data_IF_612442551422
#
_entry.id   IF_612442551422
#
_cell.length_a   1.000
_cell.length_b   1.000
_cell.length_c   1.000
_cell.angle_alpha   90.00
_cell.angle_beta   90.00
_cell.angle_gamma   90.00
#
_symmetry.space_group_name_H-M   'P 1'
#
loop_
_entity.id
_entity.type
_entity.pdbx_description
1 polymer ?
#
# COMPACT_ATOMS: atom_id res chain seq x y z
N UNK A 1 13.61 -0.15 -6.97
CA UNK A 1 11.70 -0.18 -6.99
C UNK A 1 11.20 -2.15 -6.74
N UNK A 2 11.15 -2.82 -7.40
CA UNK A 2 10.46 -4.26 -7.14
C UNK A 2 10.81 -4.66 -5.76
N UNK A 3 12.03 -4.56 -5.40
CA UNK A 3 12.25 -4.93 -3.83
C UNK A 3 11.55 -4.36 -2.73
N UNK A 4 11.23 -3.02 -2.68
CA UNK A 4 10.25 -2.59 -2.14
C UNK A 4 8.45 -2.93 -2.28
N UNK A 5 8.50 -3.38 -2.95
CA UNK A 5 6.99 -4.21 -3.62
C UNK A 5 7.05 -5.62 -2.76
N UNK A 6 7.66 -6.37 -2.62
CA UNK A 6 8.30 -7.05 -2.36
C UNK A 6 7.87 -7.88 -1.10
N UNK A 7 9.17 -6.58 -0.23
CA UNK A 7 8.77 -6.37 1.53
C UNK A 7 7.33 -6.51 1.80
N UNK A 8 6.37 -5.03 0.75
CA UNK A 8 5.06 -4.99 1.43
C UNK A 8 4.06 -6.01 1.41
N UNK A 9 4.34 -6.63 0.37
CA UNK A 9 3.76 -8.02 -0.27
C UNK A 9 4.14 -8.89 0.78
N UNK A 10 4.76 -9.36 1.19
CA UNK A 10 5.17 -10.52 2.23
C UNK A 10 4.62 -10.56 3.63
N UNK A 11 4.91 -8.88 4.10
CA UNK A 11 4.10 -8.92 5.33
C UNK A 11 2.46 -8.67 5.49
N UNK A 12 2.11 -8.58 4.05
CA UNK A 12 0.71 -8.51 3.91
C UNK A 12 0.25 -9.83 3.72
N UNK A 13 0.72 -10.37 2.70
CA UNK A 13 0.25 -12.28 2.32
C UNK A 13 1.00 -12.90 3.64
N UNK A 14 2.13 -12.68 4.09
CA UNK A 14 2.42 -14.14 4.85
C UNK A 14 1.89 -13.89 6.22
N UNK A 15 0.58 -13.79 6.96
CA UNK A 15 -0.46 -13.67 8.15
C UNK A 15 -0.57 -14.69 8.99
N UNK A 16 -0.25 -16.18 8.75
CA UNK A 16 -1.29 -17.15 9.04
C UNK A 16 0.05 -18.43 8.36
N UNK A 17 0.03 -19.50 9.04
CA UNK A 17 0.81 -20.93 8.72
C UNK A 17 -0.03 -21.38 7.17
N UNK A 18 -1.21 -21.51 6.95
CA UNK A 18 -1.58 -21.37 5.37
C UNK A 18 -1.32 -21.25 4.48
N UNK A 19 -0.14 -19.77 4.47
CA UNK A 19 1.06 -19.56 3.75
C UNK A 19 2.56 -20.05 3.48
N UNK A 20 2.54 -21.29 4.49
CA UNK A 20 4.23 -21.04 5.19
C UNK A 20 4.58 -21.60 3.37
N UNK A 21 3.90 -22.71 2.49
CA UNK A 21 4.26 -23.33 1.15
C UNK A 21 4.87 -21.77 0.79
N UNK A 22 3.89 -21.11 0.30
CA UNK A 22 4.29 -19.83 -0.55
C UNK A 22 5.85 -19.23 -0.15
N UNK A 23 5.47 -18.70 1.31
CA UNK A 23 6.58 -17.81 2.27
C UNK A 23 8.11 -18.43 2.09
N UNK A 24 7.91 -20.24 1.89
CA UNK A 24 9.19 -20.38 1.82
C UNK A 24 9.96 -20.92 0.01
N UNK A 25 8.80 -20.84 -1.12
CA UNK A 25 8.95 -20.92 -2.39
C UNK A 25 9.60 -19.18 -2.19
N UNK A 26 9.21 -18.18 -1.71
CA UNK A 26 9.62 -16.95 -2.41
C UNK A 26 10.86 -16.96 -1.31
N UNK A 27 11.22 -17.33 -0.06
CA UNK A 27 12.79 -17.31 0.43
C UNK A 27 13.85 -17.96 -0.46
N UNK A 28 13.13 -18.90 -0.94
CA UNK A 28 14.54 -19.72 -1.65
C UNK A 28 14.94 -18.89 -2.88
N UNK A 29 13.74 -18.44 -3.50
CA UNK A 29 14.11 -17.11 -4.68
C UNK A 29 14.96 -16.54 -4.10
N UNK A 30 14.96 -15.57 -2.97
CA UNK A 30 15.96 -14.53 -2.57
C UNK A 30 17.44 -14.72 -2.09
N UNK A 31 18.14 -13.12 -2.73
CA UNK A 31 19.63 -13.31 -2.18
C UNK A 31 19.76 -13.36 -1.12
N UNK A 32 20.67 -13.36 -0.53
CA UNK A 32 21.28 -13.05 1.10
C UNK A 32 21.26 -11.91 1.88
N UNK A 33 21.34 -10.94 0.76
CA UNK A 33 20.91 -9.76 1.59
C UNK A 33 19.35 -9.15 1.69
N UNK A 34 18.79 -10.16 0.70
CA UNK A 34 17.53 -9.69 1.15
C UNK A 34 16.67 -10.38 2.12
N UNK A 35 17.67 -11.66 2.66
CA UNK A 35 16.96 -12.80 3.21
C UNK A 35 17.15 -11.84 4.83
N UNK A 36 18.13 -11.10 4.89
CA UNK A 36 18.42 -10.26 6.23
C UNK A 36 17.84 -9.11 6.44
N UNK A 37 16.84 -9.00 5.35
CA UNK A 37 16.14 -7.73 5.37
C UNK A 37 14.11 -8.51 6.09
N UNK A 38 14.16 -9.58 5.54
CA UNK A 38 13.08 -10.43 6.09
C UNK A 38 13.20 -11.98 6.47
N UNK A 39 13.59 -12.18 7.65
CA UNK A 39 14.40 -13.17 8.34
C UNK A 39 12.84 -14.08 8.82
N UNK A 40 11.82 -13.24 9.08
CA UNK A 40 10.61 -14.32 9.06
C UNK A 40 10.06 -15.20 8.35
N UNK A 41 10.20 -14.77 6.92
CA UNK A 41 9.94 -15.80 5.45
C UNK A 41 11.06 -17.22 5.91
N UNK A 42 12.17 -17.56 6.61
CA UNK A 42 12.66 -18.13 6.43
C UNK A 42 12.26 -19.12 8.09
N UNK A 43 11.90 -18.14 8.65
CA UNK A 43 11.95 -18.64 10.48
C UNK A 43 10.43 -19.28 10.46
N UNK A 44 9.58 -19.24 8.83
CA UNK A 44 8.18 -19.40 9.22
C UNK A 44 7.39 -18.60 10.11
N UNK A 45 7.51 -17.69 10.64
CA UNK A 45 7.26 -16.80 11.43
C UNK A 45 6.11 -16.00 11.00
N UNK A 46 4.54 -16.24 10.27
CA UNK A 46 3.68 -15.31 10.20
C UNK A 46 3.80 -13.75 11.10
N UNK A 47 3.38 -13.25 10.06
CA UNK A 47 3.42 -11.55 10.80
C UNK A 47 1.98 -11.72 11.72
N UNK A 48 1.87 -10.82 12.54
CA UNK A 48 0.11 -10.55 13.29
C UNK A 48 -0.09 -9.94 12.65
N UNK A 49 -1.45 -10.15 12.60
CA UNK A 49 -2.25 -9.18 11.73
C UNK A 49 -2.34 -7.99 12.34
N UNK A 50 -2.43 -7.09 11.87
CA UNK A 50 -2.28 -5.60 12.25
C UNK A 50 -3.39 -5.04 10.99
N UNK A 51 -4.73 -4.34 11.44
CA UNK A 51 -5.11 -3.33 10.77
C UNK A 51 -4.71 -2.11 10.38
N UNK A 52 -3.91 -1.33 11.26
CA UNK A 52 -2.88 -0.33 11.04
C UNK A 52 -1.86 -0.30 10.20
N UNK A 53 -1.40 -1.24 10.63
CA UNK A 53 0.56 -1.41 9.57
C UNK A 53 -0.25 -1.54 7.90
N UNK A 54 -0.94 -2.53 7.78
CA UNK A 54 -1.45 -3.12 6.57
C UNK A 54 -2.23 -2.23 5.98
N UNK A 55 -2.80 -1.35 6.68
CA UNK A 55 -3.54 0.00 5.53
C UNK A 55 -1.92 0.71 5.10
N UNK A 56 -1.19 1.44 6.24
CA UNK A 56 0.00 1.57 5.75
C UNK A 56 0.78 1.01 4.21
N UNK A 57 1.31 -0.50 4.56
CA UNK A 57 1.73 -1.03 3.51
C UNK A 57 0.90 -1.32 2.24
N UNK A 58 -0.36 -1.01 2.09
CA UNK A 58 -1.19 -1.04 1.58
C UNK A 58 -1.32 0.48 0.55
N UNK A 59 -1.00 1.35 1.41
CA UNK A 59 -1.50 2.37 0.76
C UNK A 59 0.76 3.51 0.28
N UNK A 60 1.25 2.28 0.52
CA UNK A 60 2.82 2.62 0.06
C UNK A 60 2.91 1.80 -1.19
N UNK A 61 2.28 0.76 -1.23
CA UNK A 61 2.29 -0.22 -2.79
C UNK A 61 1.32 0.82 -4.09
N UNK A 62 0.54 1.34 -3.13
CA UNK A 62 -0.90 2.01 -3.90
C UNK A 62 0.57 3.50 -4.86
N UNK A 63 0.74 3.94 -3.77
CA UNK A 63 1.37 4.66 -4.31
C UNK A 63 3.14 4.45 -5.15
N UNK A 64 3.53 3.32 -4.73
CA UNK A 64 4.38 2.84 -5.84
C UNK A 64 3.88 2.70 -7.66
N UNK A 65 2.57 1.61 -7.10
CA UNK A 65 2.07 1.05 -8.25
C UNK A 65 1.78 2.37 -8.74
N UNK A 66 0.76 3.68 -8.38
CA UNK A 66 0.85 4.97 -9.32
C UNK A 66 1.77 5.43 -9.75
N UNK A 67 2.86 5.56 -9.46
CA UNK A 67 4.71 6.09 -10.13
C UNK A 67 4.92 5.03 -11.31
N UNK A 68 4.70 3.74 -11.08
CA UNK A 68 4.98 2.27 -12.15
C UNK A 68 4.29 3.06 -13.33
N UNK A 69 2.67 3.29 -13.20
CA UNK A 69 2.00 3.56 -14.13
C UNK A 69 2.04 4.68 -14.78
N UNK A 70 2.93 5.90 -13.91
CA UNK A 70 2.93 7.16 -14.92
C UNK A 70 2.29 8.21 -14.42
N UNK A 71 1.35 7.89 -13.38
CA UNK A 71 0.86 9.15 -12.80
C UNK A 71 1.56 10.52 -12.48
N UNK A 72 0.95 11.44 -12.42
CA UNK A 72 1.88 12.74 -11.66
C UNK A 72 0.62 12.86 -10.46
N UNK A 73 0.69 13.17 -9.44
CA UNK A 73 0.62 13.89 -8.13
C UNK A 73 -0.70 14.99 -8.59
N UNK A 74 -1.81 15.05 -9.64
CA UNK A 74 -2.62 15.86 -10.22
C UNK A 74 -3.44 14.54 -10.07
N UNK A 75 -3.62 13.78 -10.76
CA UNK A 75 -3.98 12.27 -11.39
C UNK A 75 -3.80 11.43 -10.16
N UNK A 76 -3.20 11.28 -9.61
CA UNK A 76 -3.15 10.39 -8.21
C UNK A 76 -4.57 10.79 -7.09
N UNK A 77 -4.57 12.39 -7.13
CA UNK A 77 -5.18 12.82 -6.24
C UNK A 77 -6.54 12.73 -6.70
N UNK A 78 -6.35 13.24 -8.39
CA UNK A 78 -7.80 13.09 -9.27
C UNK A 78 -8.86 11.35 -8.52
N UNK A 79 -8.05 10.11 -9.20
CA UNK A 79 -7.97 9.13 -8.72
C UNK A 79 -8.84 8.66 -7.39
N UNK A 80 -7.95 9.06 -6.45
CA UNK A 80 -8.15 9.37 -5.19
C UNK A 80 -9.32 9.78 -4.29
N UNK A 81 -9.95 11.40 -5.49
CA UNK A 81 -10.87 12.24 -4.87
C UNK A 81 -10.98 13.31 -5.83
N UNK A 82 -11.97 12.97 -7.00
CA UNK A 82 -11.80 13.89 -7.95
C UNK A 82 -12.81 15.42 -7.62
N UNK A 83 -12.88 15.25 -6.46
CA UNK A 83 -13.56 16.47 -5.73
C UNK A 83 -12.60 17.37 -5.26
N UNK A 84 -11.80 16.86 -5.02
CA UNK A 84 -10.72 17.64 -4.41
C UNK A 84 -9.63 18.47 -5.61
N UNK A 85 -10.00 17.94 -6.64
CA UNK A 85 -9.35 18.72 -8.26
C UNK A 85 -9.90 19.28 -9.14
N UNK A 86 -11.55 18.47 -9.15
CA UNK A 86 -12.43 19.78 -10.13
C UNK A 86 -13.05 20.63 -9.08
N UNK A 87 -13.22 20.41 -7.86
CA UNK A 87 -14.16 20.91 -7.19
C UNK A 87 -15.55 20.40 -6.69
N UNK A 88 -16.04 21.34 -5.81
CA UNK A 88 -17.27 20.64 -5.10
C UNK A 88 -18.52 20.73 -6.34
N UNK A 89 -18.94 19.52 -5.96
CA UNK A 89 -19.87 19.24 -7.06
C UNK A 89 -19.39 18.61 -8.56
N UNK A 90 -18.07 18.40 -8.57
CA UNK A 90 -17.86 17.06 -9.63
C UNK A 90 -18.64 15.84 -9.78
N UNK A 91 -18.97 15.90 -10.73
CA UNK A 91 -20.12 14.44 -11.29
C UNK A 91 -19.20 12.88 -10.60
N UNK A 92 -18.08 13.30 -10.90
CA UNK A 92 -16.82 11.90 -10.99
C UNK A 92 -16.81 12.07 -9.52
N UNK A 93 -16.93 10.24 -9.05
CA UNK A 93 -16.95 9.95 -8.03
C UNK A 93 -15.69 8.52 -8.03
N UNK A 94 -14.88 8.13 -7.52
CA UNK A 94 -14.54 6.79 -7.74
C UNK A 94 -14.36 5.61 -6.13
N UNK A 95 -14.14 6.28 -5.41
CA UNK A 95 -14.63 5.74 -3.94
C UNK A 95 -15.44 6.50 -2.90
N UNK A 96 -16.22 6.43 -3.48
CA UNK A 96 -17.25 7.45 -2.78
C UNK A 96 -17.76 6.76 -1.43
N UNK A 97 -17.78 4.87 -1.05
CA UNK A 97 -18.23 4.78 -0.47
C UNK A 97 -17.28 4.13 0.78
N UNK A 98 -15.95 4.37 0.01
CA UNK A 98 -14.79 4.18 1.21
C UNK A 98 -14.26 5.37 1.97
N UNK A 99 -14.35 6.28 1.11
CA UNK A 99 -14.37 8.17 1.69
C UNK A 99 -15.62 7.93 2.81
N UNK A 100 -16.82 7.77 2.32
CA UNK A 100 -17.91 8.01 3.63
C UNK A 100 -17.20 7.26 4.67
N UNK A 101 -17.30 5.74 4.87
CA UNK A 101 -16.87 4.92 5.53
C UNK A 101 -15.75 5.54 6.62
N UNK A 102 -14.46 6.27 5.96
CA UNK A 102 -13.54 6.67 6.53
C UNK A 102 -13.57 8.30 7.31
N UNK A 103 -14.59 8.54 6.55
CA UNK A 103 -15.04 10.00 7.14
C UNK A 103 -16.00 9.67 8.65
N UNK A 104 -16.80 8.67 9.19
CA UNK A 104 -17.75 8.40 9.71
C UNK A 104 -16.62 7.27 10.65
N UNK A 105 -15.57 6.96 10.36
CA UNK A 105 -14.73 5.79 11.56
C UNK A 105 -13.57 6.73 11.97
N UNK A 106 -13.07 7.36 11.31
CA UNK A 106 -11.61 8.03 11.71
C UNK A 106 -12.06 9.67 11.61
N UNK A 107 -12.99 10.43 11.04
CA UNK A 107 -13.14 11.32 11.08
C UNK A 107 -12.31 12.30 9.57
N UNK A 108 -11.35 11.64 8.93
CA UNK A 108 -10.59 12.06 7.65
C UNK A 108 -11.25 11.05 6.47
N UNK A 109 -10.82 11.31 5.14
CA UNK A 109 -10.37 10.67 4.36
C UNK A 109 -8.88 9.80 4.50
N UNK A 110 -8.84 8.59 5.52
CA UNK A 110 -7.36 8.14 6.15
C UNK A 110 -6.43 7.33 4.57
N UNK A 111 -7.51 6.85 4.08
CA UNK A 111 -6.82 6.02 2.51
C UNK A 111 -6.17 6.95 1.46
N UNK A 112 -6.45 7.97 1.24
CA UNK A 112 -6.45 9.33 0.72
C UNK A 112 -4.74 9.72 1.42
N UNK A 113 -4.92 10.19 2.52
CA UNK A 113 -3.75 10.90 3.72
C UNK A 113 -3.03 10.19 3.32
N UNK A 114 -2.82 8.41 3.60
CA UNK A 114 -1.69 7.34 3.80
C UNK A 114 -1.13 7.20 2.24
N UNK A 115 -1.78 7.23 1.26
CA UNK A 115 -1.17 7.19 0.12
C UNK A 115 -0.69 8.49 -0.43
N UNK A 116 -0.88 9.78 -0.62
CA UNK A 116 -0.24 10.87 -0.38
C UNK A 116 0.65 10.80 -0.03
N UNK A 117 0.69 10.41 1.64
CA UNK A 117 1.76 10.28 2.36
C UNK A 117 3.17 9.82 2.19
N UNK A 118 2.38 8.89 1.70
CA UNK A 118 3.32 7.80 0.95
C UNK A 118 4.22 8.17 -0.75
N UNK A 119 3.43 8.54 -1.28
CA UNK A 119 3.39 9.51 -2.36
C UNK A 119 5.16 10.06 -2.02
N UNK A 120 4.60 11.18 -0.79
CA UNK A 120 5.21 12.42 -0.95
C UNK A 120 6.89 11.57 -0.30
N UNK A 121 6.91 10.60 0.28
CA UNK A 121 7.59 9.82 1.20
C UNK A 121 8.77 9.23 0.22
N UNK A 122 8.24 8.92 -0.79
CA UNK A 122 9.40 8.39 -1.41
C UNK A 122 9.93 9.17 -2.91
N UNK A 123 9.31 10.53 -2.92
CA UNK A 123 9.38 11.55 -3.50
C UNK A 123 8.82 11.39 -5.27
N UNK A 124 8.03 10.93 -5.35
CA UNK A 124 7.42 10.70 -6.81
C UNK A 124 6.62 12.35 -7.14
N UNK A 125 6.83 13.41 -6.13
CA UNK A 125 6.43 14.76 -6.61
C UNK A 125 6.96 14.74 -8.24
N UNK A 126 6.67 14.86 -9.13
CA UNK A 126 6.90 14.97 -10.63
C UNK A 126 6.11 16.21 -10.83
#
# INVERSE_FOLDING_TARGET
MQWQIVKRVAELCYFNHDMDGWASELWEEMSEEQRSELPQLGNQQPWNYNPERRAILQAELDAIFAHLYGLNTEDLRYILDPEDVCGKGCINETFRVLKDNELRQYGEYRTKHLVLKAWNKFEYDN
#
